data_IF_138114749286
#
_entry.id   IF_138114749286
#
_cell.length_a   1.000
_cell.length_b   1.000
_cell.length_c   1.000
_cell.angle_alpha   90.00
_cell.angle_beta   90.00
_cell.angle_gamma   90.00
#
_symmetry.space_group_name_H-M   'P 1'
#
loop_
_entity.id
_entity.type
_entity.pdbx_description
1 polymer ?
#
# COMPACT_ATOMS: atom_id res chain seq x y z
N UNK A 1 7.66 7.04 7.30
CA UNK A 1 6.78 7.27 7.47
C UNK A 1 6.06 6.02 6.18
N UNK A 2 5.65 5.26 6.87
CA UNK A 2 5.24 4.01 6.32
C UNK A 2 3.99 4.16 5.93
N UNK A 3 3.52 3.82 4.35
CA UNK A 3 2.50 3.53 3.50
C UNK A 3 2.44 2.66 2.89
N UNK A 4 0.87 1.75 3.04
CA UNK A 4 0.20 1.03 2.45
C UNK A 4 -0.22 0.83 1.12
N UNK A 5 0.39 0.86 0.34
CA UNK A 5 -0.91 0.43 -1.08
C UNK A 5 -1.79 -0.48 -1.38
N UNK A 6 -2.61 -0.68 -1.91
CA UNK A 6 -3.93 -1.47 -1.95
C UNK A 6 -4.03 -1.46 -3.69
N UNK A 7 -3.97 -2.49 -4.12
CA UNK A 7 -3.90 -2.02 -5.38
C UNK A 7 -3.69 -3.40 -6.35
N UNK A 8 -4.78 -3.88 -7.55
CA UNK A 8 -4.70 -5.12 -8.14
C UNK A 8 -3.93 -4.54 -9.22
N UNK A 9 -3.75 -3.75 -10.07
CA UNK A 9 -2.92 -3.20 -11.11
C UNK A 9 -1.72 -3.45 -10.72
N UNK A 10 -0.39 -4.43 -10.95
CA UNK A 10 0.80 -4.29 -10.47
C UNK A 10 1.95 -2.86 -11.56
N UNK A 11 1.28 -2.43 -12.57
CA UNK A 11 1.95 -1.22 -13.58
C UNK A 11 1.78 0.06 -12.29
N UNK A 12 0.56 0.13 -12.05
CA UNK A 12 0.04 1.48 -11.33
C UNK A 12 0.92 1.25 -9.76
N UNK A 13 0.74 0.15 -9.25
CA UNK A 13 1.24 0.01 -8.00
C UNK A 13 2.77 0.29 -8.26
N UNK A 14 3.36 -0.49 -8.72
CA UNK A 14 5.13 -0.41 -8.85
C UNK A 14 5.79 1.01 -8.75
N UNK A 15 4.44 1.93 -10.42
CA UNK A 15 4.97 3.08 -10.36
C UNK A 15 4.44 4.40 -9.26
N UNK A 16 3.43 3.95 -8.46
CA UNK A 16 3.36 4.41 -7.25
C UNK A 16 4.43 4.30 -5.97
N UNK A 17 4.55 3.11 -5.93
CA UNK A 17 5.59 2.53 -4.69
C UNK A 17 7.10 3.30 -5.78
N UNK A 18 7.78 2.96 -6.66
CA UNK A 18 9.09 4.13 -6.87
C UNK A 18 8.37 5.51 -6.40
N UNK A 19 7.58 5.80 -6.80
CA UNK A 19 7.88 7.50 -6.60
C UNK A 19 7.39 8.24 -5.22
N UNK A 20 7.10 7.18 -4.43
CA UNK A 20 6.83 7.45 -2.73
C UNK A 20 8.49 7.14 -2.10
N UNK A 21 8.80 5.99 -2.84
CA UNK A 21 10.50 5.90 -2.27
C UNK A 21 11.25 6.61 -2.78
N UNK A 22 11.39 7.12 -3.67
CA UNK A 22 11.98 8.63 -4.22
C UNK A 22 12.18 10.07 -3.29
N UNK A 23 10.15 9.71 -2.91
CA UNK A 23 10.49 10.75 -2.05
C UNK A 23 11.51 10.24 -0.09
N UNK A 24 11.27 9.22 0.01
CA UNK A 24 12.30 8.72 1.10
C UNK A 24 11.26 8.48 2.18
N UNK A 25 9.76 7.34 1.28
CA UNK A 25 8.98 6.94 2.08
C UNK A 25 9.40 5.44 1.86
N UNK A 26 8.87 4.68 3.19
CA UNK A 26 8.50 3.63 3.07
C UNK A 26 7.34 3.12 2.66
N UNK A 27 7.87 1.93 2.05
CA UNK A 27 6.09 1.45 1.04
C UNK A 27 6.24 0.19 0.63
N UNK A 28 5.06 -0.51 1.28
CA UNK A 28 4.63 -1.43 1.36
C UNK A 28 3.87 -2.25 0.31
N UNK A 29 3.26 -2.84 -0.95
CA UNK A 29 2.43 -2.77 -1.30
C UNK A 29 1.50 -4.50 -1.24
N UNK A 30 0.45 -4.46 -1.98
CA UNK A 30 -0.62 -5.45 -1.63
C UNK A 30 -1.80 -5.67 -2.75
N UNK A 31 -1.88 -6.94 -4.12
CA UNK A 31 -2.32 -6.41 -4.48
C UNK A 31 -4.10 -7.50 -4.15
N UNK A 32 -4.10 -8.14 -2.89
CA UNK A 32 -5.13 -8.44 -2.70
C UNK A 32 -5.87 -7.81 -1.51
N UNK A 33 -6.88 -7.57 -1.43
CA UNK A 33 -7.72 -6.54 -0.80
C UNK A 33 -8.38 -7.61 0.42
N UNK A 34 -8.72 -9.10 0.48
CA UNK A 34 -8.54 -10.05 1.56
C UNK A 34 -7.45 -10.03 2.61
N UNK A 35 -5.66 -10.05 2.19
CA UNK A 35 -5.21 -9.64 2.55
C UNK A 35 -4.52 -8.61 3.02
N UNK A 36 -4.93 -7.64 2.58
CA UNK A 36 -4.70 -6.15 2.69
C UNK A 36 -5.58 -5.96 4.06
N UNK A 37 -6.72 -6.23 4.05
CA UNK A 37 -7.84 -6.14 5.12
C UNK A 37 -7.20 -7.06 6.51
N UNK A 38 -6.79 -8.00 6.16
CA UNK A 38 -5.92 -8.78 7.56
C UNK A 38 -4.42 -7.75 8.17
N UNK A 39 -3.56 -7.44 6.43
CA UNK A 39 -2.70 -6.50 7.25
C UNK A 39 -2.84 -5.66 8.02
N UNK A 40 -3.92 -4.30 7.92
CA UNK A 40 -4.64 -3.79 8.17
C UNK A 40 -4.91 -3.74 9.61
N UNK A 41 -5.99 -4.77 9.96
CA UNK A 41 -6.30 -5.29 11.55
C UNK A 41 -5.29 -5.75 11.92
N UNK A 42 -4.33 -5.98 11.61
CA UNK A 42 -3.13 -7.20 12.37
C UNK A 42 -2.18 -6.03 12.68
N UNK A 43 -1.38 -4.73 11.99
CA UNK A 43 -0.61 -3.80 12.14
C UNK A 43 -1.33 -2.83 12.22
N UNK A 44 -2.50 -2.33 12.39
CA UNK A 44 -3.21 -0.37 12.22
C UNK A 44 -2.10 0.29 12.77
N UNK A 45 -0.92 0.19 13.43
CA UNK A 45 -0.35 1.37 14.20
C UNK A 45 1.08 1.25 13.39
N UNK A 46 0.98 0.37 11.84
CA UNK A 46 2.73 0.29 11.29
C UNK A 46 2.61 0.80 10.01
N UNK A 47 1.08 1.44 10.26
CA UNK A 47 0.95 2.37 8.36
C UNK A 47 0.42 3.56 9.25
N UNK A 48 1.22 4.99 8.37
CA UNK A 48 0.88 5.82 8.77
C UNK A 48 -0.07 6.41 7.84
N UNK A 49 -0.29 6.00 6.68
CA UNK A 49 -0.70 6.01 5.53
C UNK A 49 -1.20 4.57 4.66
N UNK A 50 -2.65 4.75 4.28
CA UNK A 50 -3.00 3.48 3.10
C UNK A 50 -3.88 3.93 2.57
N UNK A 51 -3.04 3.83 0.93
CA UNK A 51 -3.90 4.23 -0.17
C UNK A 51 -4.65 2.85 -1.09
N UNK A 52 -6.04 3.31 -0.72
CA UNK A 52 -6.69 2.17 -1.12
C UNK A 52 -7.50 2.54 -2.60
N UNK A 53 -7.31 1.31 -3.99
CA UNK A 53 -8.16 1.28 -4.94
C UNK A 53 -9.33 1.15 -4.84
N UNK A 54 -10.28 1.72 -4.95
CA UNK A 54 -12.00 1.64 -4.46
C UNK A 54 -12.57 0.91 -5.70
N UNK A 55 -12.30 1.03 -6.82
CA UNK A 55 -12.47 -0.35 -7.91
C UNK A 55 -12.34 -1.54 -7.78
N UNK A 56 -11.37 -2.03 -6.84
CA UNK A 56 -10.59 -3.63 -5.79
C UNK A 56 -11.91 -4.23 -5.92
#
# INVERSE_FOLDING_TARGET
MHILIVEDEERLAKALKKGLEIKGYAVDWLADSEKARSRILLYRNEYDLILLDLML
#
